data_IF_422624981042
#
_entry.id   IF_422624981042
#
_cell.length_a   1.000
_cell.length_b   1.000
_cell.length_c   1.000
_cell.angle_alpha   90.00
_cell.angle_beta   90.00
_cell.angle_gamma   90.00
#
_symmetry.space_group_name_H-M   'P 1'
#
loop_
_entity.id
_entity.type
_entity.pdbx_description
1 polymer ?
#
# COMPACT_ATOMS: atom_id res chain seq x y z
N UNK A 1 -14.20 -30.34 6.57
CA UNK A 1 -13.83 -29.66 5.65
C UNK A 1 -14.68 -28.16 5.77
N UNK A 2 -13.92 -26.77 5.50
CA UNK A 2 -14.05 -25.36 5.18
C UNK A 2 -14.38 -25.15 4.18
N UNK A 3 -15.25 -25.41 3.16
CA UNK A 3 -15.37 -24.80 1.78
C UNK A 3 -14.00 -23.98 1.66
N UNK A 4 -13.08 -23.95 0.89
CA UNK A 4 -12.30 -22.35 0.93
C UNK A 4 -13.10 -21.35 0.14
N UNK A 5 -13.77 -20.39 0.29
CA UNK A 5 -14.79 -19.14 0.14
C UNK A 5 -14.23 -18.82 -0.51
N UNK A 6 -13.01 -18.45 -1.63
CA UNK A 6 -12.25 -17.64 -2.46
C UNK A 6 -12.83 -17.44 -3.41
N UNK A 7 -12.97 -16.33 -3.49
CA UNK A 7 -14.10 -15.68 -4.67
C UNK A 7 -13.18 -16.37 -7.10
N UNK A 8 -14.66 -16.42 -6.95
CA UNK A 8 -14.43 -17.46 -8.20
C UNK A 8 -14.69 -16.02 -9.03
N UNK A 9 -15.13 -16.96 -11.05
CA UNK A 9 -15.06 -15.89 -11.83
C UNK A 9 -16.19 -15.74 -12.30
N UNK A 10 -17.11 -16.51 -11.49
CA UNK A 10 -18.36 -16.40 -11.53
C UNK A 10 -19.27 -15.49 -10.61
N UNK A 11 -18.14 -15.33 -9.40
CA UNK A 11 -18.93 -14.20 -8.37
C UNK A 11 -18.28 -13.04 -8.90
N UNK A 12 -16.73 -12.80 -9.67
CA UNK A 12 -16.46 -11.31 -9.97
C UNK A 12 -17.70 -10.88 -11.47
N UNK A 13 -18.06 -11.81 -12.45
CA UNK A 13 -19.08 -11.81 -13.27
C UNK A 13 -20.57 -11.38 -12.35
N UNK A 14 -20.79 -11.84 -11.30
CA UNK A 14 -22.28 -11.34 -10.39
C UNK A 14 -21.85 -10.44 -9.99
N UNK A 15 -20.82 -9.77 -8.92
CA UNK A 15 -20.65 -8.62 -8.76
C UNK A 15 -21.01 -7.80 -9.71
N UNK A 16 -19.94 -7.54 -10.75
CA UNK A 16 -20.33 -6.95 -11.98
C UNK A 16 -21.97 -6.48 -12.56
N UNK A 17 -22.30 -7.58 -12.32
CA UNK A 17 -24.06 -7.34 -13.10
C UNK A 17 -24.92 -6.98 -11.91
N UNK A 18 -24.79 -7.14 -10.49
CA UNK A 18 -25.16 -6.89 -9.09
C UNK A 18 -24.95 -5.13 -8.94
N UNK A 19 -24.04 -4.75 -8.97
CA UNK A 19 -23.13 -3.73 -8.23
C UNK A 19 -22.63 -2.56 -9.49
N UNK A 20 -22.88 -2.92 -10.76
CA UNK A 20 -22.45 -2.39 -12.36
C UNK A 20 -20.90 -2.57 -12.35
N UNK A 21 -20.34 -1.62 -13.82
CA UNK A 21 -18.78 -1.20 -13.72
C UNK A 21 -18.58 -0.19 -13.99
N UNK A 22 -17.57 0.73 -14.21
CA UNK A 22 -15.89 -0.08 -13.53
C UNK A 22 -16.61 -0.32 -11.86
N UNK A 23 -15.81 -1.28 -11.06
CA UNK A 23 -15.99 -1.98 -9.63
C UNK A 23 -14.90 -2.10 -9.53
N UNK A 24 -14.12 -1.84 -8.14
CA UNK A 24 -13.23 -2.72 -7.13
C UNK A 24 -13.64 -3.58 -6.54
N UNK A 25 -13.17 -5.12 -6.64
CA UNK A 25 -13.95 -6.24 -5.48
C UNK A 25 -12.78 -6.58 -4.88
N UNK A 26 -13.05 -6.58 -3.84
CA UNK A 26 -11.30 -7.41 -2.85
C UNK A 26 -12.17 -8.77 -2.05
N UNK A 27 -11.11 -9.66 -1.73
CA UNK A 27 -11.56 -10.73 -1.32
C UNK A 27 -10.30 -11.10 0.20
N UNK A 28 -11.55 -10.26 1.08
CA UNK A 28 -10.96 -10.68 2.55
C UNK A 28 -10.58 -11.86 2.77
N UNK A 29 -10.70 -13.45 2.25
CA UNK A 29 -9.99 -14.59 2.47
C UNK A 29 -8.30 -14.30 1.93
N UNK A 30 -8.58 -13.90 0.90
CA UNK A 30 -6.94 -14.02 0.22
C UNK A 30 -5.79 -13.31 0.84
N UNK A 31 -6.16 -11.51 1.52
CA UNK A 31 -6.08 -10.97 2.33
C UNK A 31 -5.57 -11.76 3.85
N UNK A 32 -6.40 -12.52 4.62
CA UNK A 32 -6.33 -13.17 4.91
C UNK A 32 -5.15 -13.99 5.21
N UNK A 33 -5.01 -14.48 4.36
CA UNK A 33 -4.25 -16.00 3.28
C UNK A 33 -3.15 -15.25 3.49
N UNK A 34 -2.66 -14.00 3.08
CA UNK A 34 -1.07 -13.52 2.79
C UNK A 34 -0.72 -12.85 4.68
N UNK A 35 -1.93 -12.42 4.91
CA UNK A 35 -1.37 -11.91 6.34
C UNK A 35 -0.79 -13.35 7.03
N UNK A 36 -1.24 -14.28 7.33
CA UNK A 36 -1.47 -15.84 7.98
C UNK A 36 0.37 -15.86 7.21
N UNK A 37 0.09 -15.80 6.07
CA UNK A 37 1.64 -16.45 5.32
C UNK A 37 2.47 -15.57 5.82
N UNK A 38 2.56 -13.96 6.01
CA UNK A 38 3.64 -13.57 6.75
C UNK A 38 4.01 -13.86 8.10
N UNK A 39 3.14 -13.75 9.12
CA UNK A 39 3.35 -14.27 10.56
C UNK A 39 3.51 -15.36 10.55
N UNK A 40 3.67 -16.67 10.20
CA UNK A 40 3.57 -17.77 9.77
C UNK A 40 5.30 -17.62 10.06
N UNK A 41 5.72 -17.20 8.49
CA UNK A 41 6.86 -16.78 8.37
C UNK A 41 8.17 -16.61 9.52
N UNK A 42 7.50 -15.39 9.99
CA UNK A 42 8.25 -15.31 11.04
C UNK A 42 7.99 -15.48 13.07
N UNK A 43 7.41 -16.99 12.45
CA UNK A 43 6.36 -17.07 13.96
C UNK A 43 7.38 -18.15 15.03
N UNK A 44 8.71 -17.94 14.65
CA UNK A 44 10.26 -17.87 15.52
C UNK A 44 10.58 -16.77 16.06
N UNK A 45 9.96 -15.59 16.38
CA UNK A 45 10.06 -14.39 16.77
C UNK A 45 9.28 -13.87 17.83
N UNK A 46 9.43 -14.19 18.93
CA UNK A 46 8.37 -13.92 20.29
C UNK A 46 8.12 -13.26 20.01
N UNK A 47 7.76 -11.69 19.65
CA UNK A 47 7.20 -10.21 19.63
C UNK A 47 7.21 -9.99 18.08
N UNK A 48 6.15 -10.09 17.12
CA UNK A 48 6.49 -9.59 15.70
C UNK A 48 4.87 -8.82 15.60
N UNK A 49 5.22 -7.46 15.23
CA UNK A 49 4.20 -6.80 14.87
C UNK A 49 4.01 -6.48 13.30
N UNK A 50 2.88 -6.68 12.68
CA UNK A 50 2.46 -5.94 11.22
C UNK A 50 1.59 -4.72 11.57
N UNK A 51 1.67 -4.15 10.86
CA UNK A 51 1.43 -2.72 10.87
C UNK A 51 1.18 -2.09 8.98
N UNK A 52 -0.37 -2.78 8.90
CA UNK A 52 -0.83 -2.45 7.54
C UNK A 52 -0.74 -0.89 7.27
N UNK A 53 -0.11 -0.95 6.02
CA UNK A 53 0.07 0.41 5.08
C UNK A 53 -0.97 0.84 4.61
N UNK A 54 -1.81 1.82 5.59
CA UNK A 54 -3.39 2.36 4.66
C UNK A 54 -2.99 3.04 3.62
N UNK A 55 -1.79 3.57 3.08
CA UNK A 55 -1.82 4.44 1.70
C UNK A 55 -2.28 3.06 0.61
N UNK A 56 -2.10 1.68 0.76
CA UNK A 56 -2.17 0.87 0.24
C UNK A 56 -3.83 0.70 -0.66
N UNK A 57 -4.23 0.40 0.64
CA UNK A 57 -5.94 0.68 0.32
C UNK A 57 -6.82 0.87 1.60
N UNK A 58 -7.28 2.15 1.87
CA UNK A 58 -7.34 2.89 3.14
C UNK A 58 -8.64 2.92 3.00
N UNK A 59 -9.64 2.03 2.41
CA UNK A 59 -11.20 1.77 2.73
C UNK A 59 -11.46 1.30 4.16
N UNK A 60 -12.24 2.10 4.94
CA UNK A 60 -12.82 1.70 6.83
C UNK A 60 -13.11 0.03 6.79
N UNK A 61 -13.56 -0.62 5.79
CA UNK A 61 -14.32 -1.80 6.04
C UNK A 61 -13.24 -2.74 5.95
N UNK A 62 -11.71 -2.52 4.82
CA UNK A 62 -10.32 -3.07 4.99
C UNK A 62 -9.81 -2.81 6.31
N UNK A 63 -9.16 -1.62 6.56
CA UNK A 63 -8.94 -1.21 7.76
C UNK A 63 -9.28 -1.86 9.04
N UNK A 64 -10.30 -2.18 8.89
CA UNK A 64 -11.39 -3.01 10.22
C UNK A 64 -10.90 -4.33 10.26
N UNK A 65 -10.98 -4.76 8.92
CA UNK A 65 -10.42 -6.36 8.56
C UNK A 65 -9.04 -6.75 8.81
N UNK A 66 -8.05 -5.46 8.34
CA UNK A 66 -7.00 -6.16 8.95
C UNK A 66 -6.64 -5.73 10.59
N UNK A 67 -7.36 -4.94 11.25
CA UNK A 67 -7.48 -4.93 12.25
C UNK A 67 -8.11 -6.38 13.18
N UNK A 68 -9.16 -6.78 12.27
CA UNK A 68 -9.54 -8.03 13.23
C UNK A 68 -8.27 -9.47 12.73
N UNK A 69 -7.50 -8.96 12.09
CA UNK A 69 -6.59 -10.59 11.84
C UNK A 69 -5.36 -9.65 13.12
N UNK A 70 -5.89 -8.74 13.34
CA UNK A 70 -4.22 -8.49 14.45
C UNK A 70 -2.95 -7.35 14.31
N UNK A 71 -3.40 -6.90 12.73
CA UNK A 71 -2.36 -5.92 12.16
C UNK A 71 -2.61 -4.46 13.10
N UNK A 72 -1.69 -3.81 13.14
CA UNK A 72 -1.87 -2.46 13.54
C UNK A 72 -1.73 -2.05 12.05
N UNK A 73 -1.65 -0.49 12.35
CA UNK A 73 -1.33 0.55 11.03
C UNK A 73 -0.41 1.34 11.10
N UNK A 74 0.42 1.60 9.24
CA UNK A 74 1.16 2.48 9.13
C UNK A 74 0.66 3.76 8.26
N UNK A 75 0.60 4.39 8.83
CA UNK A 75 -0.08 5.95 8.47
C UNK A 75 0.76 7.03 8.24
N UNK A 76 0.57 7.53 6.83
CA UNK A 76 1.50 8.87 6.34
C UNK A 76 1.36 10.09 6.74
N UNK A 77 -0.35 10.48 6.38
CA UNK A 77 -1.09 11.72 7.10
C UNK A 77 -1.85 11.42 8.33
N UNK A 78 -2.28 12.79 8.43
CA UNK A 78 -2.92 12.75 9.60
C UNK A 78 -4.70 12.14 9.50
N UNK A 79 -4.60 12.38 7.87
CA UNK A 79 -6.07 11.61 7.71
C UNK A 79 -5.91 10.22 7.84
N UNK A 80 -4.92 9.48 7.37
CA UNK A 80 -4.77 8.03 7.53
C UNK A 80 -4.71 7.87 9.00
N UNK A 81 -4.04 8.56 9.99
CA UNK A 81 -4.49 7.88 11.17
C UNK A 81 -6.00 8.44 11.83
N UNK A 82 -6.65 9.32 11.65
CA UNK A 82 -7.79 9.43 11.52
C UNK A 82 -9.29 8.17 11.41
N UNK A 83 -8.63 7.70 9.70
CA UNK A 83 -9.23 6.70 9.46
C UNK A 83 -9.08 5.74 9.80
N UNK A 84 -7.96 5.34 10.68
CA UNK A 84 -7.45 3.94 11.73
C UNK A 84 -8.22 4.26 12.63
N UNK A 85 -8.31 5.30 13.52
CA UNK A 85 -8.97 5.39 14.61
C UNK A 85 -10.48 5.51 14.26
N UNK A 86 -11.61 6.43 13.51
CA UNK A 86 -12.88 5.61 13.09
C UNK A 86 -12.65 4.13 12.91
N UNK A 87 -11.90 3.42 11.91
CA UNK A 87 -11.79 2.36 11.80
C UNK A 87 -11.79 1.60 13.67
N UNK A 88 -11.49 1.86 14.49
CA UNK A 88 -11.62 1.23 15.77
C UNK A 88 -10.19 0.74 16.11
N UNK A 89 -9.24 1.24 15.42
CA UNK A 89 -7.77 0.84 15.65
C UNK A 89 -7.63 1.61 16.93
N UNK A 90 -7.12 1.12 18.00
CA UNK A 90 -5.88 1.63 19.35
C UNK A 90 -5.04 2.50 18.81
N UNK A 91 -4.95 4.03 19.18
CA UNK A 91 -4.04 4.81 19.44
C UNK A 91 -2.81 4.12 19.15
N UNK A 92 -2.12 3.39 20.18
CA UNK A 92 -0.80 2.50 20.68
C UNK A 92 -0.91 1.59 19.26
N UNK A 93 -1.83 1.15 18.18
CA UNK A 93 -1.62 0.20 17.33
C UNK A 93 -1.57 0.68 15.88
N UNK A 94 -1.06 2.32 16.22
CA UNK A 94 -0.85 3.00 14.75
C UNK A 94 0.22 3.78 14.97
N UNK A 95 1.29 3.90 13.73
CA UNK A 95 2.41 4.18 13.70
C UNK A 95 2.31 5.47 12.64
N UNK A 96 2.51 6.71 13.02
CA UNK A 96 2.78 7.32 12.02
C UNK A 96 4.42 8.02 11.30
N UNK A 97 4.55 7.37 10.04
CA UNK A 97 6.01 7.81 9.30
C UNK A 97 5.63 8.66 8.03
N UNK A 98 5.05 10.13 8.47
CA UNK A 98 5.15 11.21 7.79
C UNK A 98 6.74 11.49 7.02
N UNK A 99 6.69 12.23 5.55
CA UNK A 99 7.93 12.93 5.25
C UNK A 99 7.43 14.03 4.65
N UNK A 100 8.41 15.54 5.08
CA UNK A 100 7.76 16.80 4.61
C UNK A 100 6.63 17.03 4.92
N UNK A 101 5.82 16.96 6.09
CA UNK A 101 5.11 17.54 6.68
C UNK A 101 5.40 18.62 7.60
N UNK A 102 4.69 19.46 8.06
CA UNK A 102 4.54 20.63 8.73
C UNK A 102 4.75 20.04 10.60
N UNK A 103 5.74 20.40 11.55
CA UNK A 103 6.45 20.44 12.71
C UNK A 103 4.42 20.36 13.78
N UNK A 104 3.43 21.24 13.11
CA UNK A 104 2.68 21.27 13.74
C UNK A 104 1.47 20.27 13.44
N UNK A 105 1.67 19.20 12.28
CA UNK A 105 1.20 18.30 12.12
C UNK A 105 1.41 16.86 12.79
N UNK A 106 2.88 17.27 12.86
CA UNK A 106 3.61 15.77 14.09
C UNK A 106 2.99 16.02 15.32
N UNK A 107 2.95 17.20 15.84
CA UNK A 107 2.70 17.60 17.24
C UNK A 107 0.83 17.37 17.23
N UNK A 108 -0.31 17.36 16.80
CA UNK A 108 -1.54 17.31 16.28
C UNK A 108 -1.72 16.22 16.57
N UNK A 109 -0.78 15.14 15.54
CA UNK A 109 -1.21 13.22 15.45
C UNK A 109 -0.19 12.84 16.86
N UNK A 110 0.89 13.66 18.02
CA UNK A 110 1.67 12.94 18.59
C UNK A 110 0.15 13.62 20.02
N UNK A 111 -0.64 14.36 20.26
CA UNK A 111 -1.60 14.33 21.19
C UNK A 111 -2.58 13.34 20.67
N UNK A 112 -2.93 12.63 19.62
CA UNK A 112 -3.91 11.07 19.30
C UNK A 112 -3.50 10.23 20.36
N UNK A 113 -2.12 10.07 20.91
CA UNK A 113 -1.35 9.05 21.48
C UNK A 113 -0.98 7.84 20.21
N UNK A 114 -0.38 8.11 19.43
CA UNK A 114 0.36 7.08 18.17
C UNK A 114 1.74 7.42 18.52
N UNK A 115 2.06 6.21 17.80
CA UNK A 115 3.58 6.04 17.47
C UNK A 115 4.23 7.52 16.67
N UNK A 116 4.90 7.90 16.72
CA UNK A 116 5.94 8.96 16.24
C UNK A 116 7.28 8.40 15.32
N UNK A 117 6.71 8.88 14.16
CA UNK A 117 8.36 7.90 13.19
C UNK A 117 8.78 9.69 12.87
N UNK A 118 10.05 9.68 13.34
CA UNK A 118 10.98 11.06 12.53
C UNK A 118 12.15 10.93 11.86
N UNK A 119 12.20 11.23 10.89
CA UNK A 119 13.05 11.15 9.63
C UNK A 119 13.70 12.52 9.20
N UNK A 120 14.36 13.06 9.74
CA UNK A 120 14.52 14.35 9.79
C UNK A 120 15.49 15.24 10.73
N UNK A 121 16.53 15.67 10.93
CA UNK A 121 17.09 16.13 12.04
C UNK A 121 16.69 17.41 12.62
N UNK A 122 16.44 18.51 11.62
CA UNK A 122 15.48 19.66 12.02
C UNK A 122 14.27 19.40 12.37
N UNK A 123 13.52 18.48 12.35
CA UNK A 123 12.00 18.30 12.73
C UNK A 123 12.28 17.47 14.13
N UNK A 124 13.46 16.07 14.08
CA UNK A 124 13.81 15.64 15.84
C UNK A 124 14.40 16.48 16.37
N UNK A 125 15.03 17.17 15.59
CA UNK A 125 15.46 18.58 17.60
C UNK A 125 14.10 19.81 17.78
N UNK A 126 13.55 19.69 16.73
CA UNK A 126 12.12 21.00 17.17
C UNK A 126 11.33 20.48 18.18
N UNK A 127 10.94 18.53 17.60
CA UNK A 127 9.65 18.17 18.95
C UNK A 127 10.56 17.21 19.55
N UNK A 128 11.86 16.98 19.70
CA UNK A 128 12.61 16.57 20.83
C UNK A 128 12.85 17.41 21.97
N UNK A 129 13.09 19.02 21.54
CA UNK A 129 12.92 20.31 22.46
C UNK A 129 11.74 20.75 22.94
N UNK A 130 10.36 20.50 22.17
CA UNK A 130 9.34 20.98 22.17
C UNK A 130 8.47 19.84 23.32
N UNK A 131 8.81 18.48 23.14
CA UNK A 131 8.18 17.04 23.56
C UNK A 131 9.20 15.76 24.04
N UNK A 132 10.29 16.31 25.16
CA UNK A 132 11.16 15.44 25.43
C UNK A 132 10.30 14.34 25.90
N UNK A 133 9.32 14.02 26.47
CA UNK A 133 8.92 13.22 27.22
C UNK A 133 7.86 12.07 26.34
N UNK A 134 7.55 12.76 24.88
CA UNK A 134 6.78 11.66 24.02
C UNK A 134 8.25 10.77 23.84
N UNK A 135 8.09 9.67 23.56
CA UNK A 135 8.55 8.77 22.63
C UNK A 135 8.27 8.67 21.13
N UNK A 136 9.77 8.55 20.39
CA UNK A 136 9.73 8.51 18.86
C UNK A 136 10.56 7.36 18.50
N UNK A 137 10.56 6.81 17.28
CA UNK A 137 11.32 6.42 16.58
C UNK A 137 11.99 7.50 15.27
N UNK A 138 13.02 6.60 15.08
CA UNK A 138 13.69 7.36 13.97
C UNK A 138 13.65 6.75 12.75
N UNK A 139 13.60 7.10 11.44
CA UNK A 139 13.85 6.63 10.37
C UNK A 139 14.98 6.79 9.84
N UNK A 140 16.06 5.79 9.61
CA UNK A 140 17.23 6.21 9.21
C UNK A 140 17.11 5.66 7.51
N UNK A 141 18.04 6.01 6.73
CA UNK A 141 18.62 5.50 5.18
C UNK A 141 19.63 4.78 5.41
N UNK A 142 19.72 3.43 5.17
CA UNK A 142 21.04 2.50 5.19
C UNK A 142 21.96 3.00 4.17
N UNK A 143 21.26 3.76 2.74
CA UNK A 143 21.88 3.57 1.92
C UNK A 143 22.19 2.20 0.87
N UNK A 144 20.87 1.81 1.33
CA UNK A 144 21.13 0.19 0.38
C UNK A 144 19.75 0.54 -0.79
N UNK A 145 20.31 0.15 -1.99
CA UNK A 145 19.56 0.05 -3.14
C UNK A 145 18.96 -1.53 -3.48
N UNK A 146 17.50 -1.22 -2.56
CA UNK A 146 17.04 -2.83 -3.20
C UNK A 146 15.68 -2.64 -3.84
N UNK A 147 15.31 -3.46 -4.95
CA UNK A 147 14.38 -3.49 -5.91
C UNK A 147 14.79 -2.58 -7.09
N UNK A 148 13.89 -2.86 -8.43
CA UNK A 148 14.35 -2.77 -9.75
C UNK A 148 13.54 -1.41 -10.11
N UNK A 149 12.56 -0.39 -9.85
CA UNK A 149 12.07 0.58 -10.46
C UNK A 149 13.08 1.96 -9.21
N UNK A 150 13.57 2.62 -10.27
CA UNK A 150 13.71 4.07 -9.78
C UNK A 150 13.01 4.97 -8.78
N UNK A 151 11.80 5.06 -9.86
CA UNK A 151 10.41 6.08 -8.86
C UNK A 151 10.50 5.60 -7.49
N UNK A 152 10.46 4.20 -7.61
CA UNK A 152 10.10 3.45 -6.02
C UNK A 152 11.56 3.22 -5.20
N UNK A 153 12.55 3.54 -5.20
CA UNK A 153 13.62 3.15 -4.65
C UNK A 153 13.87 4.03 -3.34
N UNK A 154 13.37 4.14 -2.44
CA UNK A 154 13.86 4.76 -1.32
C UNK A 154 15.24 5.07 -0.19
N UNK A 155 16.19 3.72 -1.01
CA UNK A 155 17.59 3.72 0.05
C UNK A 155 18.55 4.61 -0.75
N UNK A 156 18.32 5.05 -2.16
CA UNK A 156 18.93 5.76 -2.36
C UNK A 156 19.63 7.01 -1.70
N UNK A 157 20.93 6.96 -1.85
CA UNK A 157 22.08 8.54 -0.82
C UNK A 157 20.93 9.30 -0.77
N UNK A 158 20.66 10.25 -2.39
CA UNK A 158 19.95 11.19 -2.48
C UNK A 158 18.37 11.03 -2.38
N UNK A 159 18.22 9.97 -1.65
CA UNK A 159 16.57 9.61 -1.11
C UNK A 159 15.77 10.80 0.05
N UNK A 160 14.63 11.95 -0.73
CA UNK A 160 14.37 12.07 0.61
C UNK A 160 13.68 11.58 1.90
N UNK A 161 13.74 10.55 1.91
CA UNK A 161 13.80 9.82 3.25
C UNK A 161 14.36 9.14 4.14
N UNK A 162 13.99 9.31 5.14
CA UNK A 162 15.47 8.67 6.29
C UNK A 162 16.25 9.24 6.53
N UNK A 163 16.84 9.88 8.04
CA UNK A 163 18.46 10.31 8.37
C UNK A 163 19.01 9.28 7.60
N UNK A 164 20.32 9.94 7.15
CA UNK A 164 21.08 9.02 6.48
C UNK A 164 21.87 8.68 7.83
N UNK A 165 22.82 7.09 8.16
CA UNK A 165 23.53 6.99 8.85
C UNK A 165 25.02 7.11 9.01
N UNK A 166 25.52 8.07 7.73
CA UNK A 166 26.45 8.63 8.22
C UNK A 166 26.31 10.49 9.03
N UNK A 167 24.45 10.60 9.23
CA UNK A 167 24.18 11.53 10.32
C UNK A 167 24.15 10.59 11.73
N UNK A 168 24.25 10.02 12.30
CA UNK A 168 23.74 9.51 13.38
C UNK A 168 24.46 10.11 14.67
N UNK A 169 25.72 10.72 14.18
CA UNK A 169 26.35 11.55 15.50
C UNK A 169 25.36 12.50 15.86
N UNK A 170 24.93 13.50 14.94
CA UNK A 170 23.85 14.82 15.25
C UNK A 170 22.81 13.92 15.75
N UNK A 171 22.61 12.87 15.25
CA UNK A 171 20.64 12.22 15.89
C UNK A 171 21.32 12.29 17.51
N UNK A 172 22.27 11.66 18.12
CA UNK A 172 23.06 11.11 18.99
C UNK A 172 23.20 12.76 19.92
N UNK A 173 23.74 13.41 19.27
CA UNK A 173 23.66 14.80 20.08
C UNK A 173 22.18 15.68 20.20
N UNK A 174 21.68 15.24 19.39
CA UNK A 174 20.00 15.89 19.59
C UNK A 174 19.29 15.02 20.38
N UNK A 175 19.90 14.39 20.88
CA UNK A 175 18.86 13.41 21.85
C UNK A 175 20.05 13.40 23.37
N UNK A 176 20.79 13.68 23.34
CA UNK A 176 21.50 14.16 24.90
C UNK A 176 20.77 15.37 24.79
N UNK A 177 21.04 16.49 24.29
CA UNK A 177 20.52 17.97 24.21
C UNK A 177 19.07 18.06 24.61
N UNK A 178 18.32 17.62 24.01
CA UNK A 178 16.58 17.75 24.29
C UNK A 178 15.97 16.56 25.19
N UNK A 179 17.29 15.51 25.68
CA UNK A 179 16.48 14.37 26.64
C UNK A 179 15.36 13.26 26.13
N UNK A 180 15.40 13.58 24.97
CA UNK A 180 14.27 12.90 24.04
C UNK A 180 14.44 11.32 24.32
N UNK A 181 13.24 10.76 24.38
CA UNK A 181 13.36 8.89 24.16
C UNK A 181 12.96 8.87 23.01
N UNK A 182 14.06 7.90 22.45
CA UNK A 182 14.18 6.72 20.94
C UNK A 182 13.76 5.63 21.66
N UNK A 183 12.47 5.63 20.97
CA UNK A 183 11.87 4.03 21.99
C UNK A 183 12.04 2.74 19.96
N UNK A 184 11.98 3.24 19.07
CA UNK A 184 12.40 2.84 17.95
C UNK A 184 13.40 3.22 17.14
N UNK A 185 13.84 1.99 15.92
CA UNK A 185 14.71 2.29 15.12
C UNK A 185 13.94 1.43 14.00
N UNK A 186 13.88 2.69 12.98
CA UNK A 186 12.84 2.06 11.54
C UNK A 186 13.93 2.44 10.24
N UNK A 187 13.49 1.64 9.34
CA UNK A 187 14.06 2.00 8.23
C UNK A 187 12.61 1.38 6.85
N UNK A 188 13.19 1.96 5.55
CA UNK A 188 12.56 1.28 4.24
C UNK A 188 13.04 1.20 3.42
N UNK A 189 14.16 0.05 2.60
CA UNK A 189 14.76 0.23 1.80
C UNK A 189 13.82 0.36 0.55
N UNK A 190 12.97 0.45 -0.11
CA UNK A 190 12.41 0.52 -1.46
C UNK A 190 10.79 -0.44 -1.09
N UNK A 191 10.73 -0.92 -2.85
CA UNK A 191 9.67 -1.74 -3.10
C UNK A 191 10.17 -2.72 -4.18
N UNK A 192 9.63 -4.10 -4.42
CA UNK A 192 9.60 -5.43 -5.27
C UNK A 192 11.35 -5.56 -4.91
N UNK A 193 11.87 -5.79 -3.82
CA UNK A 193 13.34 -6.56 -2.89
C UNK A 193 13.02 -7.79 -3.22
N UNK A 194 13.64 -8.51 -4.17
CA UNK A 194 13.47 -10.04 -4.57
C UNK A 194 14.86 -10.64 -3.66
N UNK A 195 16.35 -9.76 -3.40
CA UNK A 195 17.10 -10.47 -3.20
C UNK A 195 17.40 -10.12 -1.68
N UNK A 196 17.22 -11.23 -0.74
CA UNK A 196 16.81 -11.60 0.56
C UNK A 196 18.47 -11.38 1.30
N UNK A 197 19.49 -11.54 0.61
CA UNK A 197 20.78 -11.08 0.94
C UNK A 197 20.98 -9.85 1.60
N UNK A 198 20.57 -8.52 0.32
CA UNK A 198 20.11 -7.30 0.42
C UNK A 198 19.60 -6.88 1.59
N UNK A 199 18.21 -7.63 1.88
CA UNK A 199 17.61 -7.51 2.97
C UNK A 199 18.13 -7.58 4.10
N UNK A 200 18.58 -8.51 3.87
CA UNK A 200 19.71 -8.92 5.65
C UNK A 200 20.67 -7.96 5.51
N UNK A 201 21.60 -7.68 4.75
CA UNK A 201 22.68 -6.81 4.93
C UNK A 201 22.03 -5.58 5.68
N UNK A 202 20.85 -4.81 5.20
CA UNK A 202 20.10 -4.01 5.43
C UNK A 202 19.65 -3.90 6.99
N UNK A 203 19.25 -5.21 7.53
CA UNK A 203 18.92 -5.21 9.00
C UNK A 203 20.92 -5.20 9.81
N UNK A 204 21.71 -6.05 9.11
CA UNK A 204 22.43 -5.77 10.22
C UNK A 204 22.97 -4.47 10.62
N UNK A 205 22.89 -3.31 9.28
CA UNK A 205 22.88 -1.43 9.36
C UNK A 205 21.92 -1.21 10.87
N UNK A 206 20.67 -1.75 10.23
CA UNK A 206 19.74 -1.51 11.45
C UNK A 206 19.89 -1.76 13.35
N UNK A 207 20.53 -2.99 13.06
CA UNK A 207 21.22 -3.30 14.24
C UNK A 207 22.01 -2.07 14.94
N UNK A 208 23.05 -2.35 14.19
CA UNK A 208 24.37 -1.63 14.57
C UNK A 208 23.89 -0.24 14.99
N UNK A 209 22.54 0.70 14.28
CA UNK A 209 22.30 1.63 14.77
C UNK A 209 21.78 1.41 16.14
N UNK A 210 20.49 0.47 15.67
CA UNK A 210 20.17 -0.04 17.63
C UNK A 210 21.11 0.36 18.60
N UNK A 211 22.12 -0.74 18.67
CA UNK A 211 22.97 -0.51 19.53
C UNK A 211 23.93 1.02 20.01
N UNK A 212 23.52 1.62 19.44
CA UNK A 212 23.20 3.36 20.09
C UNK A 212 22.51 3.56 20.54
N UNK A 213 21.43 3.53 20.95
CA UNK A 213 20.09 3.73 21.76
C UNK A 213 20.07 2.61 22.61
N UNK A 214 19.93 2.65 23.84
CA UNK A 214 19.77 1.74 25.47
C UNK A 214 17.95 0.99 25.53
N UNK A 215 17.27 1.99 25.21
CA UNK A 215 15.85 1.71 25.57
C UNK A 215 14.76 1.14 24.63
N UNK A 216 15.12 1.10 23.66
CA UNK A 216 14.70 0.13 22.41
C UNK A 216 13.82 -0.88 22.83
N UNK A 217 12.03 -0.67 22.28
CA UNK A 217 10.96 -1.37 22.55
C UNK A 217 11.25 -1.88 20.75
N UNK A 218 11.23 -1.44 20.12
CA UNK A 218 10.76 -2.05 18.57
C UNK A 218 11.70 -1.78 17.49
N UNK A 219 12.07 -2.56 16.58
CA UNK A 219 12.61 -2.13 15.22
C UNK A 219 11.99 -2.61 14.43
N UNK A 220 11.45 -1.84 13.42
CA UNK A 220 11.04 -1.66 12.37
C UNK A 220 11.86 -1.41 10.91
N UNK A 221 11.37 -3.07 10.10
CA UNK A 221 12.23 -3.10 8.74
C UNK A 221 11.45 -2.49 7.49
N UNK A 222 10.23 -1.87 8.06
CA UNK A 222 9.12 -1.41 7.02
C UNK A 222 8.49 -2.42 6.08
N UNK A 223 9.10 -2.50 4.94
CA UNK A 223 8.39 -3.55 4.17
C UNK A 223 9.33 -3.84 2.81
N UNK A 224 8.61 -3.82 1.89
CA UNK A 224 8.99 -3.69 -0.28
C UNK A 224 9.02 -5.41 -0.91
N UNK A 225 8.35 -6.03 0.14
CA UNK A 225 7.88 -7.58 -0.16
C UNK A 225 7.48 -7.58 -1.52
N UNK A 226 8.14 -8.05 -2.70
CA UNK A 226 7.80 -8.05 -3.81
C UNK A 226 6.08 -9.50 -4.37
N UNK A 227 5.43 -9.13 -4.96
CA UNK A 227 4.22 -10.11 -5.60
C UNK A 227 4.39 -10.15 -6.91
N UNK A 228 3.87 -11.09 -7.15
CA UNK A 228 3.98 -11.42 -8.88
C UNK A 228 2.53 -10.66 -9.53
N UNK A 229 3.13 -10.22 -10.70
CA UNK A 229 2.04 -9.23 -11.48
C UNK A 229 1.72 -9.79 -12.95
N UNK A 230 2.27 -10.64 -12.82
CA UNK A 230 2.38 -11.49 -14.37
C UNK A 230 2.58 -13.02 -14.03
N UNK A 231 2.12 -13.93 -15.46
CA UNK A 231 2.63 -15.63 -15.23
C UNK A 231 4.29 -16.03 -14.95
N UNK A 232 4.78 -16.21 -14.06
CA UNK A 232 6.27 -16.63 -14.17
C UNK A 232 7.15 -15.35 -13.32
N UNK A 233 6.70 -14.62 -12.70
CA UNK A 233 6.86 -13.47 -12.41
C UNK A 233 7.41 -14.08 -10.80
N UNK A 234 8.84 -13.18 -10.47
CA UNK A 234 9.09 -13.68 -9.28
C UNK A 234 8.20 -12.80 -7.82
N UNK A 235 8.18 -13.89 -6.70
CA UNK A 235 8.46 -13.02 -5.91
C UNK A 235 9.05 -12.66 -4.77
N UNK A 236 9.06 -11.94 -3.88
CA UNK A 236 9.96 -12.02 -2.26
C UNK A 236 9.26 -13.92 -1.86
N UNK A 237 10.36 -14.76 -1.53
CA UNK A 237 10.52 -15.68 -0.84
C UNK A 237 10.26 -15.32 0.80
N UNK A 238 9.42 -15.16 1.11
CA UNK A 238 9.13 -15.11 2.52
C UNK A 238 9.24 -15.83 3.61
N UNK A 239 9.04 -16.77 3.24
CA UNK A 239 9.19 -18.42 4.18
C UNK A 239 10.61 -18.42 4.75
N UNK A 240 11.58 -17.87 3.30
CA UNK A 240 13.43 -18.02 3.56
C UNK A 240 13.66 -16.95 4.25
N UNK A 241 13.32 -15.54 3.80
CA UNK A 241 13.80 -14.58 4.72
C UNK A 241 13.29 -14.65 6.49
N UNK A 242 12.05 -14.83 6.27
CA UNK A 242 11.58 -15.39 7.94
C UNK A 242 12.85 -16.16 8.40
N UNK A 243 12.88 -17.19 7.86
CA UNK A 243 13.68 -18.18 8.40
C UNK A 243 15.05 -17.41 9.01
N UNK A 244 15.88 -16.84 7.63
CA UNK A 244 16.91 -16.03 8.57
C UNK A 244 17.29 -15.02 9.28
N UNK A 245 16.17 -13.95 9.19
CA UNK A 245 15.94 -13.24 9.51
C UNK A 245 15.69 -12.99 11.03
N UNK A 246 14.87 -14.19 11.17
CA UNK A 246 14.31 -14.17 13.25
C UNK A 246 15.66 -14.84 13.45
N UNK A 247 16.38 -15.84 13.20
CA UNK A 247 17.34 -16.07 13.68
C UNK A 247 18.49 -14.82 13.85
N UNK A 248 18.53 -13.83 12.93
CA UNK A 248 19.90 -12.57 13.34
C UNK A 248 19.24 -11.79 14.15
N UNK A 249 17.29 -11.44 14.17
CA UNK A 249 16.98 -11.04 15.21
C UNK A 249 17.05 -11.33 16.67
N UNK A 250 16.94 -12.97 17.06
CA UNK A 250 17.13 -13.14 18.07
C UNK A 250 18.01 -13.16 18.96
N UNK A 251 19.24 -13.51 18.07
CA UNK A 251 21.10 -12.85 18.39
C UNK A 251 20.80 -11.70 18.95
N UNK A 252 20.56 -10.88 18.22
CA UNK A 252 20.70 -9.26 18.14
C UNK A 252 20.34 -8.69 19.36
N UNK A 253 18.62 -9.39 20.01
CA UNK A 253 18.01 -9.45 20.93
C UNK A 253 18.30 -10.09 22.28
N UNK A 254 18.83 -11.05 21.96
CA UNK A 254 20.04 -11.65 23.29
C UNK A 254 20.96 -10.55 23.50
N UNK A 255 22.06 -10.36 22.62
CA UNK A 255 23.27 -9.50 22.71
C UNK A 255 23.38 -8.22 22.91
N UNK A 256 21.32 -7.60 22.67
CA UNK A 256 20.74 -6.29 23.20
C UNK A 256 21.02 -6.39 24.92
N UNK A 257 20.48 -7.63 25.35
CA UNK A 257 20.21 -7.94 26.59
C UNK A 257 18.59 -7.35 27.00
N UNK A 258 17.46 -7.55 25.82
CA UNK A 258 16.28 -7.33 25.71
C UNK A 258 15.32 -8.14 25.01
N UNK A 259 14.16 -8.10 24.88
CA UNK A 259 13.05 -9.03 24.09
C UNK A 259 12.84 -7.83 23.58
N UNK A 260 13.14 -7.21 22.01
CA UNK A 260 12.71 -6.42 21.18
C UNK A 260 11.32 -7.01 20.39
N UNK A 261 10.35 -5.42 19.83
CA UNK A 261 9.48 -6.13 18.89
C UNK A 261 10.09 -5.99 17.46
N UNK A 262 10.05 -6.82 16.67
CA UNK A 262 10.01 -7.05 15.48
C UNK A 262 8.74 -6.37 14.54
N UNK A 263 8.77 -5.16 13.95
CA UNK A 263 7.48 -4.47 13.07
C UNK A 263 8.45 -4.83 11.52
N UNK A 264 7.17 -5.20 10.77
CA UNK A 264 7.08 -4.65 9.76
C UNK A 264 6.21 -4.03 9.29
N UNK A 265 5.88 -2.73 8.19
CA UNK A 265 4.63 -2.43 7.34
C UNK A 265 4.32 -2.78 6.00
N UNK A 266 4.05 -4.19 5.60
CA UNK A 266 3.29 -4.62 4.19
C UNK A 266 2.14 -3.65 4.03
N UNK A 267 1.87 -3.22 2.67
CA UNK A 267 0.81 -2.62 2.04
C UNK A 267 0.42 -3.74 0.85
N UNK A 268 1.09 -3.58 -0.18
CA UNK A 268 0.94 -4.57 -1.37
C UNK A 268 1.06 -5.94 -1.38
N UNK A 269 1.99 -6.30 -0.08
CA UNK A 269 1.96 -8.02 -0.22
C UNK A 269 0.59 -8.19 0.66
N UNK A 270 0.13 -7.63 1.29
CA UNK A 270 -1.31 -8.10 2.25
C UNK A 270 -2.39 -7.54 0.61
N UNK A 271 -2.56 -6.83 0.28
CA UNK A 271 -3.86 -6.43 0.07
C UNK A 271 -3.76 -6.34 -2.23
N UNK A 272 -2.56 -6.10 -2.52
CA UNK A 272 -2.64 -6.54 -4.32
C UNK A 272 -3.24 -7.64 -4.97
N UNK A 273 -2.81 -8.64 -4.78
CA UNK A 273 -3.38 -10.00 -4.72
C UNK A 273 -5.08 -10.18 -4.28
N UNK A 274 -5.22 -9.66 -3.54
CA UNK A 274 -6.77 -9.84 -3.01
C UNK A 274 -7.68 -9.28 -4.13
N UNK A 275 -6.83 -8.43 -4.75
CA UNK A 275 -8.35 -7.34 -5.29
C UNK A 275 -8.04 -7.30 -6.89
N UNK A 276 -9.50 -6.52 -7.42
CA UNK A 276 -9.61 -7.14 -8.57
C UNK A 276 -10.16 -5.45 -9.00
N UNK A 277 -10.27 -5.44 -10.23
CA UNK A 277 -10.71 -3.93 -10.99
C UNK A 277 -11.16 -4.80 -12.11
N UNK A 278 -12.96 -4.28 -12.53
CA UNK A 278 -13.84 -4.55 -12.94
C UNK A 278 -14.31 -4.09 -14.04
N UNK A 279 -14.32 -4.06 -15.52
CA UNK A 279 -14.52 -3.49 -16.61
C UNK A 279 -15.73 -3.70 -17.37
N UNK A 280 -16.31 -3.01 -17.94
CA UNK A 280 -17.22 -3.63 -19.40
C UNK A 280 -16.61 -2.60 -20.47
N UNK A 281 -16.46 -3.85 -21.72
CA UNK A 281 -16.25 -3.74 -23.02
C UNK A 281 -17.50 -2.50 -23.49
N UNK A 282 -16.87 -1.37 -23.85
CA UNK A 282 -18.06 -0.32 -24.50
C UNK A 282 -18.19 -0.65 -26.25
N UNK A 283 -16.80 -1.45 -26.60
CA UNK A 283 -16.41 -1.47 -28.11
C UNK A 283 -15.18 -2.35 -28.24
N UNK A 284 -15.58 -2.62 -29.46
CA UNK A 284 -14.27 -3.00 -30.14
C UNK A 284 -13.74 -2.82 -31.69
N UNK A 285 -12.46 -2.27 -31.56
CA UNK A 285 -12.39 -1.16 -32.60
C UNK A 285 -10.93 -1.89 -33.57
N UNK A 286 -11.54 -2.10 -34.74
CA UNK A 286 -10.34 -2.76 -35.37
C UNK A 286 -9.69 -1.62 -36.21
N UNK A 287 -8.66 -2.07 -36.54
CA UNK A 287 -7.43 -0.60 -37.21
C UNK A 287 -6.76 -1.65 -37.92
N UNK A 288 -5.80 -1.04 -39.02
CA UNK A 288 -4.87 -1.82 -39.99
C UNK A 288 -4.17 -2.84 -39.33
N UNK A 289 -3.73 -2.28 -37.92
CA UNK A 289 -2.74 -3.45 -37.37
C UNK A 289 -3.11 -3.81 -35.82
N UNK A 290 -4.00 -2.93 -35.46
CA UNK A 290 -4.29 -3.36 -33.72
C UNK A 290 -5.78 -3.62 -33.53
N UNK A 291 -6.35 -4.86 -32.78
CA UNK A 291 -7.60 -4.69 -32.46
C UNK A 291 -7.37 -3.81 -30.59
N UNK A 292 -8.41 -2.66 -30.58
CA UNK A 292 -8.79 -2.33 -29.98
C UNK A 292 -10.05 -2.66 -28.67
N UNK A 293 -9.67 -3.36 -27.88
CA UNK A 293 -11.24 -3.20 -26.58
C UNK A 293 -11.04 -2.05 -25.71
N UNK A 294 -12.26 -1.17 -25.88
CA UNK A 294 -12.54 0.15 -25.39
C UNK A 294 -13.69 -0.01 -24.15
N UNK A 295 -13.30 -0.11 -22.97
CA UNK A 295 -13.36 -0.29 -21.82
C UNK A 295 -14.54 1.02 -20.96
N UNK A 296 -14.87 1.04 -20.58
CA UNK A 296 -16.12 1.88 -19.88
C UNK A 296 -15.22 2.85 -18.13
N UNK A 297 -14.01 2.48 -18.51
CA UNK A 297 -13.13 3.03 -17.59
C UNK A 297 -11.85 3.88 -18.44
N UNK A 298 -10.64 4.37 -17.27
CA UNK A 298 -9.46 4.76 -18.06
C UNK A 298 -8.86 5.01 -16.63
N UNK A 299 -7.38 5.48 -17.09
CA UNK A 299 -6.69 5.14 -16.12
C UNK A 299 -7.07 6.71 -14.75
N UNK A 300 -7.66 7.33 -14.82
CA UNK A 300 -8.54 7.99 -13.42
C UNK A 300 -8.83 7.32 -12.94
N UNK A 301 -9.07 5.60 -13.03
CA UNK A 301 -9.57 4.55 -12.10
C UNK A 301 -8.21 3.77 -11.98
N UNK A 302 -7.25 3.53 -12.64
CA UNK A 302 -6.39 2.82 -12.23
C UNK A 302 -4.93 3.05 -13.54
N UNK A 303 -4.53 4.36 -12.38
CA UNK A 303 -3.35 4.75 -12.96
C UNK A 303 -2.10 3.57 -12.84
N UNK A 304 -2.19 3.38 -12.27
CA UNK A 304 -0.56 2.12 -12.20
C UNK A 304 -0.03 1.79 -13.87
N UNK A 305 -0.61 1.35 -14.76
CA UNK A 305 0.19 0.99 -15.97
C UNK A 305 0.38 2.50 -16.78
N UNK A 306 0.09 3.50 -16.77
CA UNK A 306 0.19 4.81 -17.00
C UNK A 306 1.73 5.44 -16.66
N UNK A 307 1.36 5.39 -15.08
CA UNK A 307 2.27 6.25 -14.39
C UNK A 307 3.47 5.57 -13.90
N UNK A 308 3.65 4.10 -13.58
CA UNK A 308 4.69 2.88 -13.56
C UNK A 308 5.11 1.99 -14.75
N UNK A 309 4.38 2.07 -16.27
CA UNK A 309 4.66 0.96 -16.83
C UNK A 309 4.13 -0.38 -15.61
N UNK A 310 2.87 -0.27 -14.93
CA UNK A 310 2.99 -1.60 -14.21
C UNK A 310 1.99 -2.30 -14.99
N UNK A 311 2.33 -3.76 -14.96
CA UNK A 311 1.86 -5.05 -15.43
C UNK A 311 0.91 -5.29 -14.54
N UNK A 312 -0.53 -5.29 -15.50
CA UNK A 312 -2.05 -6.28 -14.58
C UNK A 312 -1.99 -7.36 -15.79
N UNK A 313 -2.72 -8.36 -15.02
CA UNK A 313 -3.67 -9.65 -15.68
C UNK A 313 -4.18 -9.10 -15.96
N UNK A 314 -5.09 -9.35 -17.08
CA UNK A 314 -6.44 -9.17 -17.96
C UNK A 314 -6.32 -10.06 -18.38
N UNK A 315 -8.38 -10.74 -17.90
CA UNK A 315 -9.14 -11.37 -18.56
C UNK A 315 -10.34 -11.08 -19.28
N UNK A 316 -10.92 -11.52 -19.87
CA UNK A 316 -12.36 -11.87 -20.34
C UNK A 316 -13.22 -12.70 -19.33
N UNK A 317 -13.63 -12.54 -18.27
CA UNK A 317 -14.23 -13.33 -17.46
C UNK A 317 -15.21 -13.87 -18.07
N UNK A 318 -16.48 -13.36 -18.97
CA UNK A 318 -17.63 -13.30 -19.48
C UNK A 318 -17.18 -14.81 -20.41
N UNK A 319 -16.00 -15.12 -21.20
CA UNK A 319 -15.46 -15.31 -22.16
C UNK A 319 -14.25 -16.13 -21.85
N UNK A 320 -13.91 -16.83 -21.24
CA UNK A 320 -13.10 -17.58 -20.41
C UNK A 320 -12.46 -18.61 -21.21
N UNK A 321 -13.13 -19.37 -21.88
CA UNK A 321 -12.75 -20.11 -22.85
C UNK A 321 -12.53 -19.62 -24.29
N UNK A 322 -13.06 -18.59 -24.33
CA UNK A 322 -12.87 -17.97 -25.55
C UNK A 322 -11.17 -18.23 -26.87
N UNK A 323 -11.75 -17.94 -28.10
CA UNK A 323 -10.24 -18.51 -28.74
C UNK A 323 -9.56 -16.83 -28.41
N UNK A 324 -8.34 -17.24 -27.95
CA UNK A 324 -7.33 -16.28 -27.95
C UNK A 324 -6.96 -15.25 -28.89
N UNK A 325 -7.18 -13.75 -28.29
CA UNK A 325 -6.49 -12.85 -29.53
C UNK A 325 -5.92 -11.91 -28.86
N UNK A 326 -4.92 -11.27 -29.87
CA UNK A 326 -4.20 -9.97 -29.43
C UNK A 326 -5.07 -8.59 -29.88
N UNK A 327 -5.56 -7.60 -27.81
CA UNK A 327 -6.11 -6.62 -28.02
C UNK A 327 -4.98 -5.71 -27.20
N UNK A 328 -5.44 -4.12 -27.96
CA UNK A 328 -4.51 -3.19 -27.01
C UNK A 328 -5.54 -2.91 -25.86
N UNK A 329 -5.74 -2.83 -24.82
CA UNK A 329 -6.98 -2.70 -23.57
C UNK A 329 -6.89 -0.99 -23.92
N UNK A 330 -7.76 -0.03 -23.51
CA UNK A 330 -7.91 1.16 -23.47
C UNK A 330 -9.00 1.57 -22.84
N UNK A 331 -8.80 2.74 -22.26
CA UNK A 331 -10.16 3.38 -21.70
C UNK A 331 -10.84 4.79 -22.26
N UNK A 332 -11.64 5.23 -21.94
CA UNK A 332 -12.30 6.38 -22.55
C UNK A 332 -11.68 7.91 -22.20
N UNK A 333 -10.32 8.12 -21.71
CA UNK A 333 -10.15 9.57 -21.15
C UNK A 333 -9.45 10.15 -22.60
N UNK A 334 -9.57 10.96 -22.64
CA UNK A 334 -9.36 11.68 -23.93
C UNK A 334 -7.81 12.01 -24.28
N UNK A 335 -7.23 11.00 -23.75
CA UNK A 335 -6.06 10.87 -24.31
C UNK A 335 -5.50 9.52 -24.72
N UNK A 336 -4.19 9.15 -24.84
CA UNK A 336 -3.88 7.57 -25.03
C UNK A 336 -4.55 6.56 -24.26
N UNK A 337 -4.25 6.99 -22.89
CA UNK A 337 -5.58 6.07 -21.74
C UNK A 337 -5.28 4.52 -21.97
N UNK A 338 -4.07 3.91 -22.27
CA UNK A 338 -3.54 2.62 -22.24
C UNK A 338 -3.70 1.54 -21.33
N UNK A 339 -4.25 0.91 -20.41
CA UNK A 339 -4.17 -0.21 -19.77
C UNK A 339 -2.76 -1.37 -20.04
N UNK A 340 -2.89 -1.37 -21.52
CA UNK A 340 -2.33 -2.76 -22.04
C UNK A 340 -2.49 -2.43 -23.34
N UNK A 341 -1.10 -2.81 -23.81
CA UNK A 341 -0.98 -2.97 -25.45
C UNK A 341 -0.60 -4.37 -25.31
N UNK A 342 -1.15 -4.51 -27.20
CA UNK A 342 -0.89 -6.12 -27.41
C UNK A 342 -0.88 -7.11 -26.30
N UNK A 343 -1.79 -7.44 -25.51
CA UNK A 343 -1.91 -8.41 -24.64
C UNK A 343 -2.79 -9.84 -25.68
N UNK A 344 -2.91 -10.83 -25.19
CA UNK A 344 -3.26 -12.45 -25.51
C UNK A 344 -4.19 -12.24 -24.43
N UNK A 345 -5.28 -11.84 -25.03
CA UNK A 345 -6.78 -12.60 -24.13
C UNK A 345 -7.76 -13.37 -24.94
N UNK A 346 -8.59 -14.13 -24.04
CA UNK A 346 -10.01 -14.95 -24.78
C UNK A 346 -10.48 -13.79 -25.51
N UNK A 347 -11.17 -14.11 -26.91
CA UNK A 347 -11.95 -12.95 -27.60
C UNK A 347 -13.21 -12.63 -26.59
N UNK A 348 -12.88 -10.68 -27.01
CA UNK A 348 -13.58 -10.11 -26.23
C UNK A 348 -14.75 -9.42 -27.49
N UNK A 349 -15.72 -9.71 -26.79
CA UNK A 349 -17.07 -8.97 -27.78
C UNK A 349 -17.02 -7.60 -26.61
N UNK A 350 -18.69 -6.49 -27.06
CA UNK A 350 -19.00 -5.56 -26.28
C UNK A 350 -19.96 -6.12 -25.59
N UNK A 351 -19.65 -5.91 -24.32
CA UNK A 351 -20.84 -6.12 -23.11
C UNK A 351 -19.62 -6.93 -22.52
N UNK A 352 -18.67 -7.73 -23.09
CA UNK A 352 -18.03 -8.44 -21.63
C UNK A 352 -17.33 -7.92 -20.77
N UNK A 353 -16.93 -8.64 -19.81
CA UNK A 353 -16.57 -8.05 -18.39
C UNK A 353 -15.12 -8.58 -18.57
N UNK A 354 -14.24 -7.35 -18.54
CA UNK A 354 -12.79 -7.71 -18.48
C UNK A 354 -12.35 -7.22 -16.61
N UNK A 355 -11.52 -8.32 -16.21
CA UNK A 355 -10.96 -8.60 -14.83
C UNK A 355 -9.45 -8.08 -14.94
N UNK A 356 -9.31 -7.27 -14.21
CA UNK A 356 -7.40 -6.46 -14.14
C UNK A 356 -7.08 -7.13 -12.42
N UNK A 357 -6.27 -8.45 -12.59
CA UNK A 357 -5.66 -8.82 -11.36
C UNK A 357 -4.94 -8.02 -10.84
N UNK A 358 -4.38 -8.00 -9.37
CA UNK A 358 -3.50 -7.15 -8.60
C UNK A 358 -4.04 -5.85 -8.68
N UNK A 359 -5.24 -5.51 -8.18
CA UNK A 359 -5.77 -4.26 -8.19
C UNK A 359 -6.53 -4.18 -6.95
N UNK A 360 -5.42 -4.68 -5.89
CA UNK A 360 -5.65 -4.58 -4.48
C UNK A 360 -5.02 -2.83 -3.96
N UNK A 361 -3.84 -3.29 -4.53
CA UNK A 361 -3.30 -2.22 -3.80
C UNK A 361 -3.00 -0.88 -4.80
N UNK A 362 -2.57 0.55 -4.20
CA UNK A 362 -2.59 1.80 -4.92
C UNK A 362 -3.23 1.75 -6.51
N UNK A 363 -4.34 1.22 -6.71
CA UNK A 363 -5.20 1.64 -7.49
C UNK A 363 -6.46 2.83 -7.03
N UNK A 364 -7.24 2.03 -6.21
CA UNK A 364 -8.60 2.82 -6.10
C UNK A 364 -7.75 4.49 -5.51
N UNK A 365 -7.31 3.79 -4.37
CA UNK A 365 -6.30 5.17 -3.56
C UNK A 365 -5.74 6.30 -4.33
N UNK A 366 -5.20 6.34 -5.55
CA UNK A 366 -5.04 6.66 -6.65
C UNK A 366 -5.86 7.31 -7.64
N UNK A 367 -7.15 6.49 -7.40
CA UNK A 367 -7.94 7.21 -8.63
C UNK A 367 -8.53 8.50 -8.20
N UNK A 368 -8.92 9.43 -9.21
CA UNK A 368 -8.93 10.84 -9.41
C UNK A 368 -10.66 11.19 -10.46
N UNK A 369 -10.68 12.23 -10.39
CA UNK A 369 -12.19 12.50 -11.05
C UNK A 369 -11.58 12.90 -12.53
N UNK A 370 -10.36 12.43 -13.05
CA UNK A 370 -10.03 13.53 -14.38
C UNK A 370 -11.39 13.01 -15.43
N UNK A 371 -11.39 14.22 -15.99
CA UNK A 371 -12.61 14.10 -17.36
C UNK A 371 -14.11 14.07 -16.52
N UNK A 372 -14.00 14.74 -14.89
CA UNK A 372 -14.95 14.33 -14.63
C UNK A 372 -15.68 13.40 -14.37
N UNK A 373 -15.01 12.26 -14.35
CA UNK A 373 -15.07 10.38 -14.14
C UNK A 373 -15.59 10.38 -12.77
N UNK A 374 -16.17 10.05 -12.34
CA UNK A 374 -17.12 9.60 -11.05
C UNK A 374 -16.08 8.16 -10.25
N UNK A 375 -15.75 8.29 -9.17
CA UNK A 375 -14.99 7.31 -8.96
C UNK A 375 -15.70 5.58 -8.68
N UNK A 376 -15.12 4.96 -8.83
CA UNK A 376 -16.52 3.41 -8.86
C UNK A 376 -16.32 3.60 -7.37
N UNK A 377 -17.56 1.86 -7.05
CA UNK A 377 -18.13 1.31 -6.10
C UNK A 377 -16.13 0.43 -5.55
N UNK A 378 -16.82 0.05 -4.73
CA UNK A 378 -15.76 -0.98 -3.72
C UNK A 378 -16.86 -2.03 -3.07
N UNK A 379 -16.70 -3.16 -3.72
CA UNK A 379 -17.27 -4.31 -2.59
C UNK A 379 -15.95 -5.13 -2.04
N UNK A 380 -15.98 -5.27 -0.92
CA UNK A 380 -15.61 -6.91 -0.60
C UNK A 380 -16.58 -8.32 -0.26
N UNK A 381 -15.40 -9.20 -0.63
CA UNK A 381 -16.12 -10.84 -0.41
C UNK A 381 -15.68 -11.65 0.74
N UNK A 382 -16.62 -11.04 1.81
CA UNK A 382 -15.99 -12.05 2.75
C UNK A 382 -17.47 -13.13 3.20
N UNK A 383 -17.25 -13.93 3.71
CA UNK A 383 -18.38 -15.47 3.98
C UNK A 383 -19.05 -15.48 2.73
N UNK A 384 -18.42 -16.03 1.62
CA UNK A 384 -19.43 -16.24 0.35
C UNK A 384 -19.91 -14.99 -0.50
N UNK A 385 -19.68 -13.96 0.31
CA UNK A 385 -20.92 -12.71 0.03
C UNK A 385 -20.02 -11.57 -0.42
N UNK A 386 -20.85 -11.16 -1.18
CA UNK A 386 -20.30 -9.64 -1.80
C UNK A 386 -20.79 -8.45 -0.71
N UNK A 387 -19.83 -7.60 0.16
CA UNK A 387 -20.26 -6.66 0.73
C UNK A 387 -20.41 -5.48 -0.09
N UNK A 388 -21.17 -4.82 -0.69
CA UNK A 388 -20.91 -3.13 -0.67
C UNK A 388 -19.71 -2.31 0.20
N UNK A 389 -19.10 -2.25 0.01
CA UNK A 389 -17.93 -1.39 1.22
C UNK A 389 -18.08 0.41 1.07
N UNK A 390 -18.10 0.83 -0.46
CA UNK A 390 -18.05 2.25 -0.75
C UNK A 390 -19.14 2.28 -2.26
N UNK A 391 -20.57 3.58 -1.74
CA UNK A 391 -20.87 3.88 -3.23
C UNK A 391 -19.97 3.84 -4.67
N UNK A 392 -20.41 3.75 -5.75
CA UNK A 392 -20.07 4.91 -6.48
C UNK A 392 -20.29 6.54 -6.51
N UNK A 393 -19.14 7.25 -6.66
CA UNK A 393 -19.59 8.29 -6.81
C UNK A 393 -20.83 9.07 -7.90
N UNK A 394 -21.38 10.07 -7.58
CA UNK A 394 -22.67 10.72 -7.89
C UNK A 394 -22.23 12.22 -8.59
N UNK A 395 -22.62 12.94 -8.99
CA UNK A 395 -22.82 14.44 -9.57
C UNK A 395 -22.52 14.91 -8.17
N UNK A 396 -23.22 14.65 -7.63
CA UNK A 396 -23.35 15.30 -6.16
C UNK A 396 -22.05 15.66 -5.51
N UNK A 397 -21.31 14.72 -5.43
CA UNK A 397 -20.09 14.04 -4.90
C UNK A 397 -18.68 15.24 -5.76
N UNK A 398 -19.09 15.14 -6.98
CA UNK A 398 -18.23 15.70 -7.64
C UNK A 398 -18.47 17.47 -7.65
N UNK A 399 -19.58 18.29 -7.10
CA UNK A 399 -19.78 19.47 -6.71
C UNK A 399 -20.02 19.90 -5.29
N UNK A 400 -20.15 19.01 -4.53
CA UNK A 400 -20.51 19.26 -3.23
C UNK A 400 -19.85 20.32 -2.45
N UNK A 401 -18.65 20.67 -2.72
CA UNK A 401 -17.26 21.18 -2.32
C UNK A 401 -16.92 22.97 -3.38
N UNK A 402 -18.07 22.98 -4.31
CA UNK A 402 -17.87 23.60 -5.25
C UNK A 402 -18.31 25.20 -4.75
N UNK A 403 -18.05 26.39 -5.25
CA UNK A 403 -18.89 27.33 -4.54
C UNK A 403 -19.17 28.07 -5.59
N UNK A 404 -20.31 28.76 -5.85
CA UNK A 404 -20.65 29.07 -7.65
C UNK A 404 -20.93 30.64 -7.25
N UNK A 405 -20.20 31.46 -8.00
CA UNK A 405 -20.29 32.70 -7.99
C UNK A 405 -21.07 33.18 -9.05
N UNK A 406 -22.07 34.48 -8.36
CA UNK A 406 -23.02 35.08 -9.07
C UNK A 406 -22.49 35.66 -9.88
N UNK A 407 -22.42 36.10 -11.22
CA UNK A 407 -21.69 37.01 -12.11
C UNK A 407 -22.55 38.08 -12.49
N UNK A 408 -23.01 38.96 -11.98
CA UNK A 408 -24.00 40.17 -12.52
C UNK A 408 -24.16 40.10 -14.20
N UNK A 409 -25.48 39.97 -14.61
CA UNK A 409 -25.56 40.08 -16.29
C UNK A 409 -24.88 41.69 -17.06
N UNK A 410 -23.76 41.37 -17.50
CA UNK A 410 -23.36 42.82 -18.24
C UNK A 410 -24.71 43.15 -18.99
N UNK A 411 -25.24 43.94 -18.36
CA UNK A 411 -26.28 44.49 -19.08
C UNK A 411 -25.68 45.01 -20.57
N UNK A 412 -25.99 44.68 -22.03
CA UNK A 412 -25.47 44.85 -23.15
C UNK A 412 -26.11 45.97 -23.56
#
# INVERSE_FOLDING_TARGET
>A
MRKTNAMQHQDLVQIAQTHGSPIYAYDAHAMEAQYNRLTNAFSAVPQLRINYAVKALSNLSVLKWMHHLGAGLDTVSIQEVQLGLEAGVPPKEIIFTPNGVSLSEIEEVATLGVQINIDNLSVLEQFGTAHPTVPVCIRINPHIMAGGNANISVGHIDSKFGISIHQMPHVLRIVENTGMNINGVHMHTGSDILDIDVFLHAAEILFDTARQFKDLEFLDFGSGFKVPYKPGDNETNIEELGEKLSVRFNDFCADYGKDLVLAFEPGKFLVSQAGYFLTSVNSVKQTTSTVFAQVNSGFNHLIRPMLYGAQHRIENISNPEGRERFYSVVGYICETDTFANNRKIAEISEGDVLCFHNAGAYCFTMASNYNSRYRPAEVLWHNGAAHLIRQAESFDDLVKNQVVLAFDAVEV
#
